data_IF_872234212834
#
_entry.id   IF_872234212834
#
_cell.length_a   1.000
_cell.length_b   1.000
_cell.length_c   1.000
_cell.angle_alpha   90.00
_cell.angle_beta   90.00
_cell.angle_gamma   90.00
#
_symmetry.space_group_name_H-M   'P 1'
#
loop_
_entity.id
_entity.type
_entity.pdbx_description
1 polymer ?
#
# COMPACT_ATOMS: atom_id res chain seq x y z
N UNK A 1 -18.67 10.05 -1.19
CA UNK A 1 -17.36 9.54 -1.03
C UNK A 1 -16.84 10.40 0.40
N UNK A 2 -16.54 10.10 1.31
CA UNK A 2 -15.34 10.74 2.14
C UNK A 2 -14.45 10.85 1.88
N UNK A 3 -13.75 11.86 1.74
CA UNK A 3 -12.19 12.79 1.32
C UNK A 3 -11.83 12.54 2.71
N UNK A 4 -11.45 11.18 2.69
CA UNK A 4 -9.99 11.03 4.03
C UNK A 4 -8.82 11.63 3.73
N UNK A 5 -8.40 12.23 4.86
CA UNK A 5 -8.12 12.99 4.70
C UNK A 5 -6.55 12.54 5.29
N UNK A 6 -5.27 11.69 4.53
CA UNK A 6 -4.33 10.82 4.69
C UNK A 6 -3.45 11.89 5.71
N UNK A 7 -3.42 12.95 5.68
CA UNK A 7 -2.31 14.04 6.15
C UNK A 7 -1.86 13.67 7.75
N UNK A 8 -3.20 13.70 8.46
CA UNK A 8 -3.35 13.05 9.56
C UNK A 8 -2.80 11.76 10.25
N UNK A 9 -3.28 11.34 9.36
CA UNK A 9 -3.32 9.28 9.61
C UNK A 9 -1.69 8.92 10.28
N UNK A 10 -1.39 8.29 11.40
CA UNK A 10 -0.39 7.93 11.84
C UNK A 10 -0.73 6.48 12.02
N UNK A 11 0.78 5.64 11.98
CA UNK A 11 1.20 4.28 12.22
C UNK A 11 0.24 3.34 13.20
N UNK A 12 0.23 4.25 14.50
CA UNK A 12 -0.37 3.56 15.40
C UNK A 12 -1.72 3.70 15.78
N UNK A 13 -2.68 3.92 14.57
CA UNK A 13 -4.14 4.26 14.42
C UNK A 13 -4.45 3.08 13.17
N UNK A 14 -3.25 2.22 12.47
CA UNK A 14 -3.82 1.94 11.45
C UNK A 14 -4.13 0.27 12.14
N UNK A 15 -4.78 -0.60 11.50
CA UNK A 15 -4.99 -1.68 12.11
C UNK A 15 -5.06 -3.30 10.90
N UNK A 16 -4.69 -4.18 11.33
CA UNK A 16 -4.50 -5.34 10.62
C UNK A 16 -5.75 -5.38 10.00
N UNK A 17 -5.86 -5.94 8.10
CA UNK A 17 -7.13 -6.44 8.27
C UNK A 17 -7.20 -7.37 7.29
N UNK A 18 -6.25 -7.78 6.07
CA UNK A 18 -5.64 -8.94 5.40
C UNK A 18 -4.31 -9.13 5.07
N UNK A 19 -4.09 -10.12 5.20
CA UNK A 19 -2.56 -10.40 5.51
C UNK A 19 -2.29 -10.53 4.22
N UNK A 20 -1.07 -10.21 3.53
CA UNK A 20 -0.41 -10.18 2.25
C UNK A 20 1.26 -11.06 2.69
N UNK A 21 1.35 -11.96 1.14
CA UNK A 21 2.52 -12.79 0.97
C UNK A 21 3.92 -11.86 1.44
N UNK A 22 4.78 -12.16 1.73
CA UNK A 22 6.16 -11.63 1.99
C UNK A 22 6.67 -12.00 0.64
N UNK A 23 6.96 -10.64 0.16
CA UNK A 23 7.94 -10.35 -1.36
C UNK A 23 9.09 -10.39 -1.29
N UNK A 24 9.94 -10.53 -0.02
CA UNK A 24 11.52 -10.26 0.01
C UNK A 24 11.89 -11.37 1.23
N UNK A 25 12.87 -12.11 0.75
CA UNK A 25 13.47 -12.97 1.43
C UNK A 25 13.73 -12.51 2.88
N UNK A 26 13.95 -12.92 3.97
CA UNK A 26 14.49 -12.78 5.33
C UNK A 26 13.77 -11.47 6.08
N UNK A 27 12.53 -10.78 5.54
CA UNK A 27 12.02 -9.91 5.73
C UNK A 27 10.98 -10.12 6.96
N UNK A 28 11.49 -9.65 8.39
CA UNK A 28 11.16 -9.86 9.55
C UNK A 28 9.39 -9.75 9.64
N UNK A 29 9.14 -8.39 9.31
CA UNK A 29 8.25 -7.75 9.28
C UNK A 29 6.88 -8.47 8.62
N UNK A 30 5.73 -8.65 8.78
CA UNK A 30 4.18 -9.14 8.35
C UNK A 30 3.78 -8.13 6.84
N UNK A 31 3.47 -8.09 5.92
CA UNK A 31 2.55 -7.11 5.39
C UNK A 31 1.27 -7.57 5.23
N UNK A 32 0.46 -6.35 5.91
CA UNK A 32 -0.97 -6.22 5.78
C UNK A 32 -1.60 -4.95 4.87
N UNK A 33 -3.17 -5.58 4.59
CA UNK A 33 -3.94 -4.45 3.86
C UNK A 33 -3.97 -3.73 5.22
N UNK A 34 -4.24 -2.45 5.21
CA UNK A 34 -4.55 -1.32 6.59
C UNK A 34 -5.95 -0.90 6.56
N UNK A 35 -6.35 -1.16 7.84
CA UNK A 35 -7.70 -0.16 8.41
C UNK A 35 -7.69 1.18 8.94
N UNK A 36 -8.01 1.88 8.51
CA UNK A 36 -8.54 3.17 9.63
C UNK A 36 -10.00 3.98 9.33
N UNK A 37 -10.61 3.87 10.72
CA UNK A 37 -12.11 4.09 10.84
C UNK A 37 -12.79 3.30 9.69
N UNK A 38 -12.81 1.94 9.83
CA UNK A 38 -13.44 0.83 9.30
C UNK A 38 -13.55 1.03 7.53
N UNK A 39 -12.35 1.94 6.74
CA UNK A 39 -12.15 1.51 5.93
C UNK A 39 -10.43 1.22 5.37
N UNK A 40 -10.52 0.20 4.42
CA UNK A 40 -9.69 -0.25 4.02
C UNK A 40 -8.89 0.59 2.96
N UNK A 41 -7.62 1.36 3.58
CA UNK A 41 -6.64 2.47 3.32
C UNK A 41 -5.76 2.37 2.49
N UNK A 42 -5.30 1.38 2.49
CA UNK A 42 -3.70 1.03 2.22
C UNK A 42 -2.73 -0.33 2.20
N UNK A 43 -1.78 -0.32 2.26
CA UNK A 43 -0.32 -1.53 3.07
C UNK A 43 0.34 -0.82 4.19
N UNK A 44 0.88 -1.80 4.95
CA UNK A 44 1.46 -1.83 6.13
C UNK A 44 2.35 -3.24 6.77
N UNK A 45 3.21 -2.38 7.08
CA UNK A 45 4.97 -3.62 7.61
C UNK A 45 4.25 -3.31 9.15
N UNK A 46 3.78 -4.79 9.92
CA UNK A 46 3.70 -5.11 11.39
C UNK A 46 4.72 -6.30 11.86
N UNK A 47 5.44 -5.68 13.02
CA UNK A 47 6.07 -6.60 13.68
C UNK A 47 5.36 -8.19 14.06
N UNK A 48 6.30 -8.97 13.63
CA UNK A 48 5.33 -10.39 14.16
C UNK A 48 4.55 -10.61 15.29
N UNK A 49 3.62 -11.32 15.51
CA UNK A 49 3.33 -11.35 17.01
C UNK A 49 2.48 -10.15 17.26
N UNK A 50 2.58 -8.47 16.75
CA UNK A 50 2.48 -7.73 17.14
C UNK A 50 1.17 -6.94 16.32
N UNK A 51 1.06 -5.95 16.81
CA UNK A 51 -0.33 -4.81 16.29
C UNK A 51 0.80 -3.72 16.10
N UNK A 52 1.81 -3.46 16.09
CA UNK A 52 2.76 -2.21 16.08
C UNK A 52 3.47 -2.08 14.37
N UNK A 53 2.46 -1.39 13.96
CA UNK A 53 2.65 -1.16 12.33
C UNK A 53 4.09 -0.09 12.76
N UNK A 54 5.19 -0.57 11.67
CA UNK A 54 6.33 0.20 11.73
C UNK A 54 6.61 1.23 10.60
N UNK A 55 5.90 0.55 9.35
CA UNK A 55 6.12 1.29 8.23
C UNK A 55 4.22 1.07 7.52
N UNK A 56 4.00 2.28 6.43
CA UNK A 56 2.37 1.85 5.67
C UNK A 56 2.49 3.24 4.95
N UNK A 57 1.59 2.72 3.82
CA UNK A 57 1.64 3.13 2.13
C UNK A 57 0.24 3.44 2.31
N UNK A 58 -0.36 4.67 2.20
CA UNK A 58 -1.75 4.67 2.28
C UNK A 58 -2.34 5.69 1.27
N UNK A 59 -3.68 5.78 0.89
CA UNK A 59 -3.93 6.39 -0.21
C UNK A 59 -4.95 5.91 -1.08
N UNK A 60 -4.96 6.74 -2.00
CA UNK A 60 -6.57 6.59 -3.18
C UNK A 60 -6.16 6.01 -4.46
N UNK A 61 -5.10 6.36 -4.74
CA UNK A 61 -4.39 6.30 -6.25
C UNK A 61 -2.35 6.39 -5.79
N UNK A 62 -1.93 6.32 -6.65
CA UNK A 62 -0.43 6.62 -6.44
C UNK A 62 -0.08 8.13 -6.48
N UNK A 63 -0.59 9.25 -7.16
CA UNK A 63 -0.59 10.89 -6.78
C UNK A 63 -0.77 11.22 -5.30
N UNK A 64 -2.19 10.84 -4.58
CA UNK A 64 -2.27 11.04 -3.65
C UNK A 64 -1.65 10.14 -2.37
N UNK A 65 -0.74 9.36 -2.42
CA UNK A 65 0.11 8.06 -1.13
C UNK A 65 0.48 8.85 -0.12
N UNK A 66 0.30 8.51 0.66
CA UNK A 66 1.60 9.02 1.76
C UNK A 66 2.54 7.70 2.49
N UNK A 67 3.33 7.92 2.43
CA UNK A 67 4.39 7.19 3.14
C UNK A 67 4.31 7.74 4.82
N UNK A 68 3.84 6.68 5.68
CA UNK A 68 4.36 7.03 7.15
C UNK A 68 5.36 5.44 7.50
N UNK A 69 6.03 5.89 8.52
CA UNK A 69 7.54 5.62 9.05
C UNK A 69 8.28 5.63 8.07
N UNK A 70 9.47 5.05 8.96
CA UNK A 70 10.73 4.57 7.75
C UNK A 70 11.71 3.65 8.44
N UNK A 71 12.02 2.63 7.23
CA UNK A 71 13.62 1.99 7.77
C UNK A 71 14.24 2.94 8.28
N UNK A 72 14.74 2.80 9.62
CA UNK A 72 16.64 3.10 10.16
C UNK A 72 17.80 3.21 9.80
N UNK A 73 17.36 2.49 8.44
CA UNK A 73 18.93 1.80 8.59
C UNK A 73 19.10 1.62 6.64
N UNK A 74 20.03 2.35 6.17
CA UNK A 74 20.58 2.55 4.41
C UNK A 74 21.01 1.27 3.95
N UNK A 75 20.79 0.64 4.47
CA UNK A 75 20.56 -0.88 3.75
C UNK A 75 20.54 -1.36 2.46
N UNK A 76 20.49 -1.89 1.58
CA UNK A 76 20.05 -2.33 0.24
C UNK A 76 18.70 -2.99 0.60
N UNK A 77 18.91 -3.94 1.58
CA UNK A 77 17.77 -4.81 2.05
C UNK A 77 16.43 -4.04 2.57
N UNK A 78 16.62 -3.01 3.27
CA UNK A 78 15.69 -1.61 3.46
C UNK A 78 15.02 -1.19 2.24
N UNK A 79 15.87 -1.11 1.58
CA UNK A 79 15.21 -0.84 0.05
C UNK A 79 14.57 -1.93 -0.40
N UNK A 80 14.90 -2.96 -0.61
CA UNK A 80 13.82 -3.79 -1.11
C UNK A 80 12.47 -4.19 -0.47
N UNK A 81 12.82 -3.93 0.94
CA UNK A 81 11.59 -4.14 1.69
C UNK A 81 10.48 -2.92 1.42
N UNK A 82 11.10 -1.58 1.28
CA UNK A 82 10.10 -0.34 1.00
C UNK A 82 9.51 -0.62 -0.44
N UNK A 83 10.50 -1.04 -1.24
CA UNK A 83 10.15 -1.14 -2.85
C UNK A 83 8.69 -2.85 -3.16
N UNK A 84 9.01 -3.60 -1.87
CA UNK A 84 8.28 -4.25 -2.20
C UNK A 84 6.84 -4.16 -1.56
N UNK A 85 6.74 -3.00 -0.45
CA UNK A 85 5.82 -2.67 0.50
C UNK A 85 5.11 -1.61 -1.09
N UNK A 86 5.52 -1.03 -2.03
CA UNK A 86 5.20 -0.24 -3.29
C UNK A 86 4.49 -1.31 -4.00
N UNK A 87 4.95 -1.97 -4.54
CA UNK A 87 4.03 -3.11 -5.68
C UNK A 87 3.07 -3.96 -4.84
N UNK A 88 3.06 -4.11 -3.56
CA UNK A 88 1.70 -4.07 -2.46
C UNK A 88 0.35 -3.33 -2.58
N UNK A 89 1.40 -1.96 -2.39
CA UNK A 89 0.05 -0.92 -2.64
C UNK A 89 -0.30 -0.62 -4.26
N UNK A 90 0.42 -1.13 -5.17
CA UNK A 90 -0.04 -1.11 -6.21
C UNK A 90 -0.93 -2.09 -6.79
N UNK A 91 -0.83 -3.75 -6.04
CA UNK A 91 -1.75 -4.60 -5.77
C UNK A 91 -3.11 -4.24 -5.57
N UNK A 92 -3.19 -3.11 -3.98
CA UNK A 92 -3.70 -2.79 -3.44
C UNK A 92 -4.96 -2.17 -4.32
N UNK A 93 -4.46 -0.67 -4.84
CA UNK A 93 -5.08 0.19 -5.67
C UNK A 93 -6.11 -0.51 -7.00
N UNK A 94 -5.45 -1.46 -7.02
CA UNK A 94 -5.98 -2.40 -8.46
C UNK A 94 -6.90 -3.22 -7.94
N UNK A 95 -7.04 -3.89 -6.87
CA UNK A 95 -7.76 -5.05 -5.64
C UNK A 95 -9.09 -4.60 -5.19
N UNK A 96 -8.30 -3.50 -4.63
CA UNK A 96 -9.52 -2.82 -3.48
C UNK A 96 -10.54 -1.59 -3.71
N UNK A 97 -9.34 -1.05 -4.15
CA UNK A 97 -9.95 0.70 -4.94
C UNK A 97 -10.61 0.51 -6.50
N UNK A 98 -10.17 -0.66 -6.98
CA UNK A 98 -10.55 -1.02 -8.49
C UNK A 98 -10.11 0.05 -9.61
N UNK A 99 -8.79 0.69 -9.07
CA UNK A 99 -8.54 1.70 -9.98
C UNK A 99 -7.79 1.41 -11.51
N UNK A 100 -8.69 1.85 -12.10
CA UNK A 100 -8.52 1.67 -13.69
C UNK A 100 -7.31 1.27 -14.43
N UNK A 101 -6.81 0.36 -14.84
CA UNK A 101 -5.61 0.45 -16.28
C UNK A 101 -5.11 1.84 -16.29
N UNK A 102 -4.21 1.95 -15.80
CA UNK A 102 -3.22 2.91 -16.95
C UNK A 102 -4.21 3.52 -18.11
N UNK A 103 -4.09 4.32 -18.43
CA UNK A 103 -5.19 4.40 -19.77
C UNK A 103 -5.41 3.46 -20.76
N UNK A 104 -6.66 2.89 -20.91
CA UNK A 104 -6.58 2.38 -21.86
C UNK A 104 -5.55 2.50 -23.24
N UNK A 105 -4.52 1.78 -23.92
CA UNK A 105 -3.96 2.33 -25.33
C UNK A 105 -5.18 2.97 -26.01
N UNK A 106 -5.23 4.26 -26.58
CA UNK A 106 -6.27 4.53 -27.37
C UNK A 106 -6.59 3.76 -28.35
N UNK A 107 -7.97 2.68 -27.71
CA UNK A 107 -8.67 2.14 -28.98
C UNK A 107 -8.77 2.77 -30.03
N UNK A 108 -8.09 3.26 -30.82
CA UNK A 108 -8.54 4.47 -32.43
C UNK A 108 -9.35 2.92 -32.98
N UNK A 109 -10.85 3.16 -32.63
CA UNK A 109 -12.73 2.59 -33.02
C UNK A 109 -11.90 2.67 -34.95
N UNK A 110 -11.11 1.97 -35.40
CA UNK A 110 -10.76 1.68 -36.67
C UNK A 110 -11.53 0.64 -36.77
N UNK A 111 -12.87 0.46 -36.19
CA UNK A 111 -13.55 -0.48 -37.42
C UNK A 111 -14.65 0.47 -38.14
N UNK A 112 -15.15 -0.20 -38.99
CA UNK A 112 -15.50 0.30 -40.22
C UNK A 112 -15.58 1.37 -41.03
N UNK A 113 -14.60 1.09 -42.46
CA UNK A 113 -15.11 0.71 -43.54
C UNK A 113 -14.38 0.15 -44.56
#
# INVERSE_FOLDING_TARGET
>A
MNNLDFDNVKLEQLKKESDLPKAVEGQVEETWLVNYNDETIGVGLFLPDSDKCVMAIIGNSDDDKVVLGSYGTSDDHAKLISHALEISFQGYLRSVRGDTVLGDPPIDEMLDE
#
